data_IF_764384102076
#
_entry.id   IF_764384102076
#
_cell.length_a   1.000
_cell.length_b   1.000
_cell.length_c   1.000
_cell.angle_alpha   90.00
_cell.angle_beta   90.00
_cell.angle_gamma   90.00
#
_symmetry.space_group_name_H-M   'P 1'
#
loop_
_entity.id
_entity.type
_entity.pdbx_description
1 polymer ?
#
# COMPACT_ATOMS: atom_id res chain seq x y z
N UNK A 1 -63.21 32.38 -13.98
CA UNK A 1 -61.30 32.66 -13.34
C UNK A 1 -61.18 31.16 -12.03
N UNK A 2 -60.10 30.50 -12.43
CA UNK A 2 -58.61 30.74 -13.37
C UNK A 2 -58.67 29.14 -14.17
N UNK A 3 -58.59 29.72 -15.25
CA UNK A 3 -57.78 28.21 -16.37
C UNK A 3 -56.10 28.27 -15.97
N UNK A 4 -55.55 27.43 -15.95
CA UNK A 4 -54.26 27.11 -16.46
C UNK A 4 -53.92 25.63 -16.99
N UNK A 5 -53.77 26.87 -18.36
CA UNK A 5 -53.15 25.60 -19.46
C UNK A 5 -51.90 25.94 -19.38
N UNK A 6 -51.88 24.21 -19.23
CA UNK A 6 -50.17 23.67 -19.64
C UNK A 6 -49.58 23.42 -21.08
N UNK A 7 -49.19 24.37 -21.80
CA UNK A 7 -48.44 24.10 -22.97
C UNK A 7 -46.92 23.63 -23.12
N UNK A 8 -47.53 22.31 -24.31
CA UNK A 8 -46.12 21.57 -24.18
C UNK A 8 -44.81 22.48 -25.29
N UNK A 9 -43.88 23.29 -24.84
CA UNK A 9 -42.80 23.11 -25.52
C UNK A 9 -42.23 22.02 -25.75
N UNK A 10 -41.86 21.67 -27.10
CA UNK A 10 -41.36 20.77 -28.16
C UNK A 10 -39.87 21.26 -27.07
N UNK A 11 -39.30 20.35 -26.03
CA UNK A 11 -37.78 20.68 -25.94
C UNK A 11 -36.95 20.71 -27.16
N UNK A 12 -36.66 21.90 -27.68
CA UNK A 12 -35.19 21.67 -28.86
C UNK A 12 -34.38 20.45 -28.77
N UNK A 13 -34.05 19.65 -29.83
CA UNK A 13 -32.53 19.13 -29.57
C UNK A 13 -31.68 20.16 -29.64
N UNK A 14 -31.19 20.15 -27.91
CA UNK A 14 -30.28 20.82 -27.55
C UNK A 14 -28.86 19.86 -27.92
N UNK A 15 -28.33 19.69 -29.06
CA UNK A 15 -27.39 18.70 -29.20
C UNK A 15 -26.72 19.18 -27.79
N UNK A 16 -26.56 18.71 -27.14
CA UNK A 16 -25.52 18.54 -26.07
C UNK A 16 -24.55 17.46 -26.65
N UNK A 17 -23.78 17.76 -27.78
CA UNK A 17 -22.45 16.89 -27.69
C UNK A 17 -21.63 18.08 -26.52
N UNK A 18 -22.34 17.30 -25.36
CA UNK A 18 -20.70 17.20 -24.31
C UNK A 18 -19.45 16.59 -25.28
N UNK A 19 -18.70 17.78 -25.40
CA UNK A 19 -17.12 17.52 -25.68
C UNK A 19 -16.96 15.86 -24.69
N UNK A 20 -17.15 14.77 -25.35
CA UNK A 20 -16.78 13.70 -24.87
C UNK A 20 -15.05 13.74 -24.42
N UNK A 21 -15.18 14.09 -23.24
CA UNK A 21 -13.38 14.02 -23.11
C UNK A 21 -13.09 12.73 -23.73
N UNK A 22 -12.10 12.82 -24.48
CA UNK A 22 -11.08 12.06 -24.78
C UNK A 22 -10.87 11.03 -23.93
N UNK A 23 -10.58 10.23 -23.13
CA UNK A 23 -10.53 9.58 -22.58
C UNK A 23 -11.37 8.84 -21.32
N UNK A 24 -12.59 8.90 -21.19
CA UNK A 24 -13.56 7.99 -20.50
C UNK A 24 -14.27 6.98 -20.84
N UNK A 25 -13.60 5.92 -20.73
CA UNK A 25 -14.10 4.80 -20.71
C UNK A 25 -15.79 4.59 -20.28
N UNK A 26 -16.69 4.43 -21.02
CA UNK A 26 -17.83 4.24 -20.60
C UNK A 26 -18.33 3.02 -21.47
N UNK A 27 -19.19 2.14 -20.26
CA UNK A 27 -19.84 0.96 -21.02
C UNK A 27 -21.50 1.31 -20.97
N UNK A 28 -22.19 0.91 -21.63
CA UNK A 28 -23.56 1.33 -22.04
C UNK A 28 -23.96 -0.09 -22.15
N UNK A 29 -25.12 -0.68 -21.60
CA UNK A 29 -25.90 -1.71 -21.24
C UNK A 29 -27.18 -1.15 -21.98
N UNK A 30 -28.08 -1.40 -22.60
CA UNK A 30 -29.51 -1.40 -22.76
C UNK A 30 -30.55 -2.09 -21.89
N UNK A 31 -30.42 -3.33 -22.46
CA UNK A 31 -31.15 -4.35 -21.38
C UNK A 31 -30.21 -5.70 -21.40
N UNK A 32 -30.50 -6.11 -19.81
CA UNK A 32 -29.52 -7.47 -19.85
C UNK A 32 -30.43 -8.40 -18.75
N UNK A 33 -31.00 -9.18 -19.14
CA UNK A 33 -31.82 -10.17 -18.28
C UNK A 33 -31.29 -11.87 -17.67
N UNK A 34 -30.73 -12.07 -16.70
CA UNK A 34 -30.19 -13.54 -16.69
C UNK A 34 -31.24 -13.92 -16.25
N UNK A 35 -31.35 -15.58 -16.03
CA UNK A 35 -32.22 -16.13 -15.42
C UNK A 35 -31.45 -16.72 -14.43
N UNK A 36 -32.81 -17.26 -13.13
CA UNK A 36 -31.87 -18.06 -12.74
C UNK A 36 -31.32 -19.51 -12.52
N UNK A 37 -30.01 -19.99 -12.29
CA UNK A 37 -29.37 -21.18 -12.49
C UNK A 37 -28.71 -20.94 -13.89
N UNK A 38 -29.39 -20.32 -14.85
CA UNK A 38 -28.42 -20.51 -15.96
C UNK A 38 -26.77 -20.17 -16.18
N UNK A 39 -26.19 -20.97 -16.51
CA UNK A 39 -24.70 -20.27 -16.98
C UNK A 39 -24.41 -19.21 -18.29
N UNK A 40 -24.46 -17.90 -18.19
CA UNK A 40 -24.59 -16.92 -19.14
C UNK A 40 -22.92 -16.90 -19.34
N UNK A 41 -22.85 -16.94 -20.67
CA UNK A 41 -21.03 -16.62 -21.19
C UNK A 41 -21.10 -15.00 -22.02
N UNK A 42 -19.91 -14.48 -21.89
CA UNK A 42 -19.89 -13.65 -22.25
C UNK A 42 -18.43 -13.11 -23.57
N UNK A 43 -18.52 -12.45 -24.37
CA UNK A 43 -17.49 -13.10 -25.41
C UNK A 43 -16.87 -11.57 -26.16
N UNK A 44 -16.17 -11.54 -26.60
CA UNK A 44 -15.79 -9.94 -27.27
C UNK A 44 -14.33 -10.20 -27.36
N UNK A 45 -14.03 -9.18 -28.42
CA UNK A 45 -12.29 -8.70 -28.26
C UNK A 45 -11.69 -8.23 -27.28
N UNK A 46 -10.80 -8.09 -26.83
CA UNK A 46 -9.65 -7.99 -25.93
C UNK A 46 -10.38 -6.23 -25.69
N UNK A 47 -9.92 -5.85 -24.22
CA UNK A 47 -10.82 -4.78 -24.27
C UNK A 47 -11.99 -4.47 -24.46
N UNK A 48 -13.28 -5.14 -24.65
CA UNK A 48 -13.89 -4.64 -25.44
C UNK A 48 -15.05 -4.47 -23.81
N UNK A 49 -15.16 -4.61 -22.73
CA UNK A 49 -15.87 -4.21 -21.58
C UNK A 49 -16.33 -5.62 -20.52
N UNK A 50 -15.80 -6.65 -20.85
CA UNK A 50 -16.10 -7.74 -20.22
C UNK A 50 -16.19 -7.86 -18.96
N UNK A 51 -14.71 -7.28 -17.95
CA UNK A 51 -14.33 -7.26 -16.72
C UNK A 51 -15.20 -5.87 -16.03
N UNK A 52 -15.24 -5.11 -17.13
CA UNK A 52 -15.90 -3.85 -16.47
C UNK A 52 -17.43 -4.07 -16.37
N UNK A 53 -18.17 -5.09 -17.23
CA UNK A 53 -19.27 -5.57 -16.77
C UNK A 53 -19.68 -6.14 -15.71
N UNK A 54 -18.80 -7.07 -15.45
CA UNK A 54 -19.06 -7.40 -14.12
C UNK A 54 -18.55 -6.71 -12.80
N UNK A 55 -17.67 -5.24 -12.80
CA UNK A 55 -17.17 -4.63 -12.44
C UNK A 55 -18.61 -3.61 -12.09
N UNK A 56 -19.22 -3.28 -12.92
CA UNK A 56 -20.68 -2.75 -13.20
C UNK A 56 -21.57 -3.57 -12.24
N UNK A 57 -21.85 -4.93 -12.04
CA UNK A 57 -22.35 -5.64 -11.42
C UNK A 57 -22.38 -6.02 -10.30
N UNK A 58 -20.42 -5.69 -9.78
CA UNK A 58 -20.53 -5.42 -8.45
C UNK A 58 -20.57 -4.22 -7.72
N UNK A 59 -20.47 -3.31 -8.35
CA UNK A 59 -21.10 -2.12 -7.91
C UNK A 59 -19.61 -1.07 -7.78
N UNK A 60 -18.79 -1.65 -8.80
CA UNK A 60 -17.29 -0.91 -8.55
C UNK A 60 -17.08 0.08 -9.16
N UNK A 61 -18.24 -0.15 -10.31
CA UNK A 61 -18.37 1.45 -11.67
C UNK A 61 -18.96 2.34 -11.22
N UNK A 62 -19.21 3.92 -11.20
CA UNK A 62 -20.01 4.73 -11.06
C UNK A 62 -21.16 4.60 -12.42
N UNK A 63 -22.13 4.25 -11.87
CA UNK A 63 -23.48 4.59 -12.59
C UNK A 63 -23.90 5.79 -12.76
N UNK A 64 -23.93 6.45 -14.30
CA UNK A 64 -24.05 7.74 -14.89
C UNK A 64 -25.65 7.26 -14.78
N UNK A 65 -26.37 6.52 -15.07
CA UNK A 65 -27.97 6.38 -15.61
C UNK A 65 -28.41 4.73 -15.36
N UNK A 66 -29.93 4.68 -15.32
CA UNK A 66 -29.83 3.19 -15.52
C UNK A 66 -30.67 2.41 -14.17
N UNK A 67 -30.96 0.93 -14.53
CA UNK A 67 -31.15 0.39 -12.97
C UNK A 67 -30.51 -0.46 -13.14
N UNK A 68 -29.64 -1.09 -12.10
CA UNK A 68 -29.33 -2.19 -11.62
C UNK A 68 -30.23 -3.25 -10.28
N UNK A 69 -30.60 -4.51 -10.73
CA UNK A 69 -31.55 -5.24 -9.91
C UNK A 69 -30.73 -6.31 -9.91
N UNK A 70 -29.99 -6.53 -8.68
CA UNK A 70 -29.44 -7.93 -8.07
C UNK A 70 -30.01 -8.38 -6.83
N UNK A 71 -30.28 -9.82 -7.37
CA UNK A 71 -31.14 -10.73 -6.12
C UNK A 71 -30.31 -10.50 -5.32
N UNK A 72 -30.84 -10.52 -3.87
CA UNK A 72 -30.41 -11.05 -3.02
C UNK A 72 -28.59 -10.22 -2.47
N UNK A 73 -28.78 -8.94 -2.78
CA UNK A 73 -27.32 -8.24 -2.81
C UNK A 73 -26.64 -8.91 -1.77
N UNK A 74 -27.05 -8.69 -0.42
CA UNK A 74 -26.74 -8.76 0.95
C UNK A 74 -25.89 -9.94 1.15
N UNK A 75 -26.10 -11.06 0.53
CA UNK A 75 -25.37 -12.67 0.35
C UNK A 75 -24.46 -11.89 -0.36
N UNK A 76 -24.28 -11.29 -1.15
CA UNK A 76 -23.04 -10.98 -2.06
C UNK A 76 -23.21 -12.35 -3.60
N UNK A 77 -21.39 -12.27 -3.86
CA UNK A 77 -21.16 -12.49 -4.68
C UNK A 77 -20.18 -13.60 -4.61
N UNK A 78 -20.03 -14.74 -5.76
CA UNK A 78 -19.08 -15.67 -5.72
C UNK A 78 -18.17 -15.34 -6.75
N UNK A 79 -16.77 -14.59 -6.94
CA UNK A 79 -16.83 -14.08 -7.49
C UNK A 79 -15.13 -14.00 -7.69
N UNK A 80 -14.28 -14.52 -8.80
CA UNK A 80 -13.34 -15.10 -9.42
C UNK A 80 -12.60 -14.01 -10.48
N UNK A 81 -11.65 -13.62 -10.27
CA UNK A 81 -10.97 -12.10 -11.15
C UNK A 81 -9.92 -12.31 -11.81
N UNK A 82 -9.84 -12.06 -12.76
CA UNK A 82 -8.53 -11.85 -13.65
C UNK A 82 -7.54 -12.13 -13.34
N UNK A 83 -6.84 -11.57 -12.26
CA UNK A 83 -6.15 -11.46 -11.68
C UNK A 83 -6.37 -11.67 -9.95
N UNK A 84 -5.94 -13.11 -9.92
CA UNK A 84 -6.65 -13.42 -8.91
C UNK A 84 -5.57 -13.14 -7.47
N UNK A 85 -6.49 -12.51 -6.57
CA UNK A 85 -5.84 -11.75 -5.47
C UNK A 85 -5.54 -13.10 -4.04
N UNK A 86 -4.76 -13.40 -3.98
CA UNK A 86 -4.54 -14.67 -3.02
C UNK A 86 -3.68 -13.57 -1.41
N UNK A 87 -4.40 -13.75 -0.01
CA UNK A 87 -4.35 -13.47 0.88
C UNK A 87 -2.82 -13.92 1.72
N UNK A 88 -1.82 -13.13 2.26
CA UNK A 88 -1.03 -14.00 3.33
C UNK A 88 -1.43 -14.35 4.25
N UNK A 89 -1.67 -15.68 3.98
CA UNK A 89 -2.01 -16.79 5.39
C UNK A 89 -1.86 -18.17 4.37
N UNK A 90 -2.30 -18.99 4.88
CA UNK A 90 -2.46 -20.73 4.34
C UNK A 90 -3.15 -20.39 3.69
N UNK A 91 -3.19 -21.81 2.32
CA UNK A 91 -4.17 -21.92 1.08
C UNK A 91 -5.13 -22.34 1.68
N UNK A 92 -5.31 -23.24 3.10
CA UNK A 92 -6.91 -23.33 3.74
C UNK A 92 -7.58 -22.05 3.91
N UNK A 93 -6.92 -21.33 4.32
CA UNK A 93 -7.49 -20.01 5.32
C UNK A 93 -7.77 -19.03 3.68
N UNK A 94 -7.10 -19.03 2.99
CA UNK A 94 -7.30 -18.75 1.63
C UNK A 94 -8.46 -19.10 0.88
N UNK A 95 -8.85 -20.03 1.38
CA UNK A 95 -9.89 -20.97 0.65
C UNK A 95 -11.60 -21.01 1.73
N UNK A 96 -10.87 -20.95 2.76
CA UNK A 96 -12.19 -20.42 4.15
C UNK A 96 -12.66 -19.52 3.62
N UNK A 97 -11.75 -18.72 3.83
CA UNK A 97 -12.10 -17.08 3.75
C UNK A 97 -13.09 -16.54 4.66
N UNK A 98 -12.83 -16.79 5.86
CA UNK A 98 -13.70 -16.30 7.24
C UNK A 98 -14.94 -17.43 7.12
N UNK A 99 -14.90 -18.53 6.48
CA UNK A 99 -16.13 -19.49 7.02
C UNK A 99 -15.46 -20.65 7.55
N UNK A 100 -16.50 -21.33 8.18
CA UNK A 100 -16.25 -22.30 8.96
C UNK A 100 -15.65 -23.69 8.04
N UNK A 101 -14.50 -24.31 8.52
CA UNK A 101 -14.48 -25.42 7.78
C UNK A 101 -15.49 -26.73 8.06
N UNK A 102 -15.75 -27.22 7.12
CA UNK A 102 -16.50 -28.48 6.75
C UNK A 102 -15.61 -29.33 5.73
N UNK A 103 -14.81 -30.33 6.23
CA UNK A 103 -14.55 -31.41 5.70
C UNK A 103 -14.97 -31.72 4.45
N UNK A 104 -16.25 -32.07 4.23
CA UNK A 104 -16.69 -32.93 3.33
C UNK A 104 -16.84 -31.57 2.28
N UNK A 105 -17.36 -30.48 2.12
CA UNK A 105 -17.64 -29.40 1.05
C UNK A 105 -16.08 -29.26 0.63
N UNK A 106 -14.87 -28.78 1.91
CA UNK A 106 -13.60 -28.58 1.31
C UNK A 106 -13.16 -29.21 0.50
N UNK A 107 -13.41 -30.62 0.47
CA UNK A 107 -12.87 -32.43 -0.12
C UNK A 107 -13.24 -32.30 -1.68
N UNK A 108 -14.57 -31.63 -1.31
CA UNK A 108 -15.28 -31.93 -2.90
C UNK A 108 -15.00 -30.33 -3.64
N UNK A 109 -14.60 -29.38 -2.74
CA UNK A 109 -14.32 -28.15 -3.51
C UNK A 109 -12.54 -28.05 -4.24
N UNK A 110 -11.72 -28.96 -3.59
CA UNK A 110 -10.68 -29.34 -4.09
C UNK A 110 -10.43 -30.20 -5.16
N UNK A 111 -11.23 -31.50 -5.00
CA UNK A 111 -11.50 -31.89 -5.77
C UNK A 111 -12.26 -31.72 -7.44
N UNK A 112 -13.04 -30.59 -7.28
CA UNK A 112 -13.71 -29.85 -8.47
C UNK A 112 -12.56 -28.36 -8.86
N UNK A 113 -11.89 -27.89 -8.32
CA UNK A 113 -10.80 -27.72 -8.66
C UNK A 113 -9.79 -27.55 -9.07
N UNK A 114 -9.66 -29.19 -8.96
CA UNK A 114 -8.13 -29.20 -9.53
C UNK A 114 -7.01 -29.78 -8.45
N UNK A 115 -7.30 -29.06 -7.05
CA UNK A 115 -6.08 -28.84 -6.09
C UNK A 115 -5.47 -29.78 -5.28
N UNK A 116 -6.24 -31.16 -5.58
CA UNK A 116 -5.32 -32.20 -5.04
C UNK A 116 -3.69 -32.31 -5.09
N UNK A 117 -3.15 -32.49 -6.51
CA UNK A 117 -2.14 -32.45 -7.08
C UNK A 117 -1.18 -31.28 -6.64
N UNK A 118 -1.82 -30.29 -6.57
CA UNK A 118 -1.29 -29.19 -5.78
C UNK A 118 -0.75 -29.33 -4.11
N UNK A 119 -1.72 -29.23 -3.91
CA UNK A 119 -1.41 -29.53 -2.17
C UNK A 119 -0.30 -30.51 -2.45
N UNK A 120 -0.51 -31.74 -2.69
CA UNK A 120 0.82 -32.72 -2.36
C UNK A 120 1.85 -32.33 -2.50
N UNK A 121 2.60 -31.68 -3.47
CA UNK A 121 3.95 -31.06 -4.00
C UNK A 121 3.68 -29.79 -2.35
N UNK A 122 3.03 -28.98 -1.98
CA UNK A 122 3.53 -28.29 -1.28
C UNK A 122 4.29 -29.01 0.40
N UNK A 123 4.86 -28.27 0.78
CA UNK A 123 5.75 -29.02 1.98
C UNK A 123 4.73 -29.43 3.11
N UNK A 124 3.38 -28.18 3.16
CA UNK A 124 2.47 -28.71 4.42
C UNK A 124 1.69 -28.65 3.67
N UNK A 125 1.64 -29.14 2.29
CA UNK A 125 -0.36 -29.31 1.89
C UNK A 125 -0.88 -27.84 2.13
N UNK A 126 -1.97 -28.16 2.52
CA UNK A 126 -3.38 -26.71 2.61
C UNK A 126 -2.79 -26.20 4.14
N UNK A 127 -2.06 -26.46 4.36
CA UNK A 127 -1.25 -25.74 5.77
C UNK A 127 -0.32 -24.69 5.28
N UNK A 128 0.12 -24.89 4.23
CA UNK A 128 1.59 -23.99 3.55
C UNK A 128 1.20 -22.80 3.44
N UNK A 129 2.15 -21.76 4.17
CA UNK A 129 1.83 -20.52 4.18
C UNK A 129 2.24 -20.11 2.96
N UNK A 130 1.02 -19.23 2.45
CA UNK A 130 1.11 -18.24 0.83
C UNK A 130 1.84 -17.06 1.37
N UNK A 131 3.34 -16.65 0.54
CA UNK A 131 4.13 -15.06 0.58
C UNK A 131 2.78 -14.49 -0.15
N UNK A 132 3.32 -13.07 -0.08
CA UNK A 132 2.64 -11.45 0.13
C UNK A 132 2.40 -11.73 -1.88
N UNK A 133 0.84 -11.56 -1.87
CA UNK A 133 0.15 -11.75 -3.16
C UNK A 133 0.52 -13.10 -3.92
N UNK A 134 0.95 -14.64 -3.02
CA UNK A 134 1.25 -15.98 -3.68
C UNK A 134 2.61 -16.04 -4.46
N UNK A 135 3.41 -14.96 -3.79
CA UNK A 135 4.39 -15.13 -5.25
C UNK A 135 5.30 -16.50 -5.09
N UNK A 136 5.00 -17.44 -4.06
CA UNK A 136 5.55 -18.77 -4.19
C UNK A 136 4.60 -19.57 -4.83
N UNK A 137 3.10 -19.23 -5.59
CA UNK A 137 2.28 -19.98 -6.11
C UNK A 137 2.59 -19.63 -7.71
N UNK A 138 2.25 -20.74 -8.65
CA UNK A 138 1.58 -20.47 -10.18
C UNK A 138 1.09 -19.96 -10.38
N UNK A 139 0.79 -19.21 -11.53
CA UNK A 139 -0.23 -18.50 -12.07
C UNK A 139 -1.73 -19.50 -12.00
N UNK A 140 -1.70 -20.29 -12.54
CA UNK A 140 -2.31 -21.41 -12.62
C UNK A 140 -2.99 -21.58 -11.28
N UNK A 141 -2.55 -22.31 -9.59
CA UNK A 141 -2.50 -22.35 -8.97
C UNK A 141 -3.45 -21.55 -8.03
N UNK A 142 -2.92 -19.93 -8.11
CA UNK A 142 -3.52 -19.16 -7.63
C UNK A 142 -4.84 -18.86 -8.41
N UNK A 143 -5.03 -19.31 -9.67
CA UNK A 143 -6.24 -18.75 -10.17
C UNK A 143 -7.25 -20.06 -9.61
N UNK A 144 -6.85 -21.38 -9.42
CA UNK A 144 -7.76 -22.50 -8.69
C UNK A 144 -7.90 -22.33 -7.61
N UNK A 145 -7.00 -21.89 -6.72
CA UNK A 145 -7.41 -21.06 -5.20
C UNK A 145 -8.37 -20.45 -5.14
N UNK A 146 -8.63 -19.05 -6.18
CA UNK A 146 -9.68 -18.06 -6.14
C UNK A 146 -10.64 -18.90 -6.30
N UNK A 147 -10.80 -19.66 -7.35
CA UNK A 147 -11.99 -20.41 -8.41
C UNK A 147 -12.56 -21.02 -6.68
N UNK A 148 -11.75 -21.67 -5.98
CA UNK A 148 -12.02 -22.66 -5.00
C UNK A 148 -12.68 -22.03 -4.05
N UNK A 149 -12.16 -20.74 -3.49
CA UNK A 149 -12.26 -19.25 -2.64
C UNK A 149 -13.60 -19.06 -2.61
N UNK A 150 -14.22 -18.98 -4.30
CA UNK A 150 -15.46 -18.62 -4.35
C UNK A 150 -16.49 -19.36 -4.65
N UNK A 151 -16.32 -20.79 -4.82
CA UNK A 151 -17.17 -21.57 -4.97
C UNK A 151 -17.30 -22.47 -3.57
N UNK A 152 -16.69 -22.57 -2.65
CA UNK A 152 -16.41 -22.83 -0.96
C UNK A 152 -17.58 -21.34 -0.24
N UNK A 153 -17.89 -20.52 -0.59
CA UNK A 153 -18.65 -19.38 -0.54
C UNK A 153 -19.85 -19.51 -0.67
N UNK A 154 -20.39 -20.95 -0.91
CA UNK A 154 -21.59 -21.39 -1.34
C UNK A 154 -22.75 -20.00 -2.12
N UNK A 155 -22.44 -19.26 -2.80
CA UNK A 155 -23.35 -17.88 -3.26
C UNK A 155 -24.02 -18.55 -3.99
N UNK A 156 -25.64 -17.42 -4.69
CA UNK A 156 -26.10 -17.46 -5.51
C UNK A 156 -26.00 -17.38 -6.75
N UNK A 157 -25.04 -16.25 -6.86
CA UNK A 157 -24.24 -15.82 -8.28
C UNK A 157 -22.83 -15.91 -8.49
N UNK A 158 -22.54 -16.23 -9.16
CA UNK A 158 -21.30 -16.39 -9.62
C UNK A 158 -20.92 -15.67 -11.03
N UNK A 159 -19.88 -14.81 -10.50
CA UNK A 159 -19.51 -13.55 -11.46
C UNK A 159 -17.58 -14.52 -11.53
N UNK A 160 -17.49 -15.00 -13.03
CA UNK A 160 -16.31 -15.38 -13.16
C UNK A 160 -15.61 -14.95 -14.43
N UNK A 161 -14.43 -13.98 -13.99
CA UNK A 161 -13.35 -13.17 -14.77
C UNK A 161 -12.26 -14.53 -15.81
N UNK A 162 -12.44 -14.85 -16.27
CA UNK A 162 -11.21 -15.51 -16.95
C UNK A 162 -10.78 -16.46 -16.34
N UNK A 163 -11.35 -18.03 -15.35
CA UNK A 163 -10.48 -18.27 -14.72
C UNK A 163 -9.99 -19.27 -15.15
N UNK A 164 -9.79 -19.65 -16.33
CA UNK A 164 -9.42 -20.43 -16.83
C UNK A 164 -8.29 -19.91 -17.84
N UNK A 165 -7.58 -18.75 -17.89
CA UNK A 165 -6.82 -18.16 -19.04
C UNK A 165 -5.34 -18.67 -18.35
N UNK A 166 -5.23 -18.93 -17.02
CA UNK A 166 -4.06 -19.35 -16.91
C UNK A 166 -3.12 -20.64 -16.65
N UNK A 167 -4.30 -21.97 -16.84
CA UNK A 167 -3.79 -23.15 -16.86
C UNK A 167 -4.08 -23.87 -17.76
N UNK A 168 -3.95 -25.07 -17.94
CA UNK A 168 -3.75 -25.79 -19.07
C UNK A 168 -4.60 -26.52 -19.58
N UNK A 169 -4.90 -27.06 -20.57
CA UNK A 169 -5.95 -27.12 -21.35
C UNK A 169 -6.82 -28.36 -20.47
N UNK A 170 -6.14 -29.62 -20.00
CA UNK A 170 -6.99 -30.33 -19.53
C UNK A 170 -7.60 -30.29 -17.79
N UNK A 171 -6.52 -29.32 -17.53
CA UNK A 171 -7.24 -28.57 -16.17
C UNK A 171 -8.25 -27.56 -16.27
N UNK A 172 -8.09 -27.11 -17.33
CA UNK A 172 -9.34 -26.07 -17.64
C UNK A 172 -10.43 -26.81 -18.00
N UNK A 173 -10.73 -28.17 -19.12
CA UNK A 173 -11.59 -28.92 -18.94
C UNK A 173 -12.03 -29.45 -17.82
N UNK A 174 -11.62 -30.30 -17.36
CA UNK A 174 -11.35 -30.32 -15.78
C UNK A 174 -12.82 -29.51 -14.89
N UNK A 175 -11.95 -28.02 -14.51
CA UNK A 175 -12.60 -27.27 -13.98
C UNK A 175 -13.80 -26.98 -14.70
N UNK A 176 -13.90 -27.12 -15.99
CA UNK A 176 -15.44 -26.57 -16.61
C UNK A 176 -16.10 -27.75 -16.56
N UNK A 177 -16.10 -29.13 -16.16
CA UNK A 177 -16.71 -30.01 -16.06
C UNK A 177 -17.31 -30.11 -14.66
N UNK A 178 -16.55 -29.95 -14.14
CA UNK A 178 -16.62 -30.73 -12.14
C UNK A 178 -16.45 -29.49 -11.25
N UNK A 179 -16.17 -28.26 -11.72
CA UNK A 179 -16.27 -27.18 -10.88
C UNK A 179 -17.87 -26.19 -11.64
N UNK A 180 -17.45 -25.78 -12.40
CA UNK A 180 -18.73 -24.79 -13.75
C UNK A 180 -20.02 -25.33 -13.93
N UNK A 181 -19.52 -26.56 -14.00
CA UNK A 181 -21.01 -27.47 -14.86
C UNK A 181 -21.48 -28.39 -14.01
N UNK A 182 -20.36 -28.88 -12.90
CA UNK A 182 -20.77 -29.92 -12.01
C UNK A 182 -21.63 -29.08 -10.69
N UNK A 183 -20.09 -28.67 -9.37
CA UNK A 183 -20.90 -27.95 -8.47
C UNK A 183 -21.52 -26.93 -8.54
N UNK A 184 -21.62 -26.05 -9.12
CA UNK A 184 -22.10 -24.83 -9.57
C UNK A 184 -23.34 -24.99 -10.89
N UNK A 185 -23.66 -26.16 -10.59
CA UNK A 185 -24.76 -26.51 -11.83
C UNK A 185 -25.89 -25.98 -11.91
N UNK A 186 -26.50 -25.51 -10.45
CA UNK A 186 -27.84 -24.89 -9.89
C UNK A 186 -27.90 -23.29 -9.77
N UNK A 187 -26.18 -23.12 -9.86
CA UNK A 187 -26.55 -21.49 -9.64
C UNK A 187 -26.16 -20.66 -10.51
N UNK A 188 -26.50 -19.24 -10.67
CA UNK A 188 -26.72 -18.57 -12.11
C UNK A 188 -24.74 -17.84 -11.78
N UNK A 189 -24.44 -18.62 -13.15
CA UNK A 189 -23.12 -18.10 -13.84
C UNK A 189 -22.65 -17.35 -14.53
N UNK A 190 -21.98 -16.29 -14.58
CA UNK A 190 -21.65 -15.21 -15.61
C UNK A 190 -20.61 -15.34 -15.90
N UNK A 191 -19.94 -16.38 -16.89
CA UNK A 191 -18.72 -16.53 -17.54
C UNK A 191 -17.90 -15.72 -18.45
N UNK A 192 -16.86 -14.82 -17.89
CA UNK A 192 -16.02 -14.27 -19.07
C UNK A 192 -15.09 -14.87 -19.32
N UNK A 193 -14.96 -15.44 -20.97
CA UNK A 193 -13.67 -15.99 -21.22
C UNK A 193 -13.37 -15.63 -22.76
N UNK A 194 -12.22 -15.76 -23.18
CA UNK A 194 -11.77 -15.58 -24.31
C UNK A 194 -11.57 -17.37 -25.16
N UNK A 195 -11.93 -18.07 -24.71
CA UNK A 195 -11.50 -19.58 -25.19
C UNK A 195 -13.30 -19.84 -25.53
N UNK A 196 -13.16 -19.71 -26.89
CA UNK A 196 -14.61 -20.21 -27.14
C UNK A 196 -14.92 -21.52 -27.26
N UNK A 197 -14.56 -22.20 -27.05
CA UNK A 197 -14.52 -24.04 -26.43
C UNK A 197 -15.44 -24.34 -25.65
N UNK A 198 -15.61 -23.51 -24.80
CA UNK A 198 -16.34 -23.55 -23.24
C UNK A 198 -17.38 -23.18 -23.31
N UNK A 199 -17.65 -21.91 -24.46
CA UNK A 199 -18.92 -21.52 -24.37
C UNK A 199 -20.18 -22.09 -25.02
N UNK A 200 -19.71 -23.22 -26.00
CA UNK A 200 -20.61 -24.02 -26.52
C UNK A 200 -21.89 -24.75 -25.46
N UNK A 201 -21.35 -24.66 -24.12
CA UNK A 201 -21.72 -25.53 -23.35
C UNK A 201 -22.67 -24.72 -22.49
N UNK A 202 -22.58 -22.81 -22.56
CA UNK A 202 -23.47 -21.67 -22.10
C UNK A 202 -24.95 -21.73 -22.50
N UNK A 203 -25.62 -21.57 -21.60
CA UNK A 203 -27.12 -21.52 -21.85
C UNK A 203 -27.71 -20.52 -22.61
N UNK A 204 -27.08 -19.39 -22.68
CA UNK A 204 -27.13 -17.81 -23.40
C UNK A 204 -25.72 -17.20 -23.45
N UNK A 205 -25.37 -16.72 -24.85
CA UNK A 205 -24.07 -15.67 -24.78
C UNK A 205 -24.29 -14.51 -24.67
N UNK A 206 -23.68 -13.61 -24.61
CA UNK A 206 -23.97 -11.77 -24.51
C UNK A 206 -22.66 -11.88 -25.62
N UNK A 207 -22.67 -11.75 -26.46
CA UNK A 207 -21.82 -10.70 -27.81
C UNK A 207 -21.42 -9.35 -27.02
N UNK A 208 -20.04 -9.01 -26.78
CA UNK A 208 -19.66 -7.53 -26.47
C UNK A 208 -18.56 -6.54 -27.39
N UNK A 209 -19.20 -5.29 -27.82
CA UNK A 209 -18.19 -5.04 -28.74
C UNK A 209 -18.32 -2.72 -28.30
N UNK A 210 -17.01 -3.03 -27.76
CA UNK A 210 -16.94 -1.09 -27.49
C UNK A 210 -18.09 -0.84 -26.18
N UNK A 211 -17.83 -1.90 -25.20
CA UNK A 211 -18.25 -1.49 -23.90
C UNK A 211 -19.99 -1.59 -24.29
N UNK A 212 -20.39 -1.43 -25.62
CA UNK A 212 -21.95 -2.43 -25.82
C UNK A 212 -22.24 -3.63 -26.01
N UNK A 213 -23.12 -4.53 -25.36
CA UNK A 213 -24.06 -5.61 -25.70
C UNK A 213 -24.57 -5.39 -27.72
N UNK A 214 -23.71 -6.20 -28.16
CA UNK A 214 -24.58 -5.89 -29.86
C UNK A 214 -25.53 -7.23 -30.02
N UNK A 215 -25.17 -8.76 -29.00
CA UNK A 215 -26.47 -9.58 -29.42
C UNK A 215 -25.96 -10.64 -28.32
N UNK A 216 -27.29 -11.19 -27.72
CA UNK A 216 -28.00 -12.12 -27.09
C UNK A 216 -28.64 -13.05 -27.50
N UNK A 217 -28.12 -14.43 -27.18
CA UNK A 217 -28.93 -15.35 -28.08
C UNK A 217 -28.06 -17.12 -27.71
N UNK A 218 -28.31 -17.78 -28.02
CA UNK A 218 -27.74 -19.50 -28.10
C UNK A 218 -26.39 -19.33 -28.85
N UNK A 219 -25.37 -20.41 -28.16
CA UNK A 219 -24.21 -20.66 -28.87
C UNK A 219 -23.95 -20.63 -30.26
N UNK A 220 -24.69 -21.30 -30.70
CA UNK A 220 -25.18 -21.25 -32.36
C UNK A 220 -25.57 -20.30 -33.00
N UNK A 221 -25.75 -19.48 -32.43
CA UNK A 221 -26.48 -17.98 -33.22
C UNK A 221 -24.87 -17.16 -33.19
N UNK A 222 -24.14 -17.22 -32.12
CA UNK A 222 -23.22 -16.64 -31.98
C UNK A 222 -21.70 -16.20 -31.98
N UNK A 223 -21.45 -18.11 -31.72
CA UNK A 223 -19.97 -18.25 -31.89
C UNK A 223 -19.39 -18.28 -33.54
N UNK A 224 -20.56 -18.71 -34.45
CA UNK A 224 -19.98 -17.88 -35.99
C UNK A 224 -19.21 -16.26 -36.09
N UNK A 225 -20.20 -15.77 -35.61
CA UNK A 225 -20.20 -14.09 -35.38
C UNK A 225 -18.81 -13.75 -34.95
N UNK A 226 -18.72 -14.23 -33.93
CA UNK A 226 -16.74 -14.33 -33.12
C UNK A 226 -16.01 -14.65 -33.89
N UNK A 227 -15.90 -16.11 -34.48
CA UNK A 227 -14.67 -16.18 -35.60
C UNK A 227 -15.21 -15.91 -36.94
N UNK A 228 -16.20 -15.41 -37.32
CA UNK A 228 -15.83 -14.79 -38.75
C UNK A 228 -15.14 -13.08 -38.71
N UNK A 229 -15.13 -12.72 -37.10
CA UNK A 229 -14.46 -11.48 -36.73
C UNK A 229 -12.65 -12.15 -37.45
N UNK A 230 -11.64 -11.22 -38.09
CA UNK A 230 -10.79 -11.82 -38.60
C UNK A 230 -9.75 -11.75 -37.71
N UNK A 231 -9.29 -13.19 -36.97
CA UNK A 231 -8.03 -12.93 -36.45
C UNK A 231 -6.74 -12.47 -36.74
N UNK A 232 -6.74 -11.41 -37.09
CA UNK A 232 -5.56 -10.51 -37.17
C UNK A 232 -4.55 -11.00 -36.17
N UNK A 233 -3.68 -11.44 -36.13
CA UNK A 233 -2.27 -11.17 -35.79
C UNK A 233 -1.59 -12.37 -34.86
N UNK A 234 -2.45 -13.53 -34.28
CA UNK A 234 -1.90 -14.33 -33.37
C UNK A 234 -0.82 -16.07 -34.02
N UNK A 235 -1.46 -16.29 -35.58
CA UNK A 235 -1.15 -17.49 -36.36
C UNK A 235 0.57 -16.97 -37.22
N UNK A 236 0.80 -16.00 -36.97
CA UNK A 236 2.34 -15.27 -37.73
C UNK A 236 3.40 -15.15 -36.99
N UNK A 237 2.74 -15.19 -35.41
CA UNK A 237 3.73 -15.27 -34.46
C UNK A 237 4.28 -17.31 -34.17
N UNK A 238 3.67 -17.81 -34.39
CA UNK A 238 4.71 -19.37 -33.82
C UNK A 238 5.25 -20.07 -35.21
N UNK A 239 5.46 -19.17 -36.51
CA UNK A 239 6.17 -19.40 -37.59
C UNK A 239 7.14 -18.91 -37.81
N UNK A 240 7.92 -18.20 -37.04
CA UNK A 240 9.12 -17.06 -37.52
C UNK A 240 9.49 -17.13 -35.51
N UNK A 241 10.36 -18.73 -35.10
CA UNK A 241 11.78 -18.48 -34.18
C UNK A 241 11.86 -19.97 -33.77
N UNK A 242 12.52 -20.19 -34.93
CA UNK A 242 13.28 -21.80 -35.46
C UNK A 242 14.85 -20.75 -35.15
N UNK A 243 15.59 -20.74 -34.45
CA UNK A 243 17.03 -21.01 -33.99
C UNK A 243 17.49 -22.21 -33.25
N UNK A 244 18.43 -22.45 -33.62
CA UNK A 244 18.66 -23.82 -33.57
C UNK A 244 19.08 -24.41 -31.89
N UNK A 245 18.74 -25.70 -31.66
CA UNK A 245 19.11 -26.00 -30.12
C UNK A 245 20.73 -26.21 -30.10
N UNK A 246 21.34 -26.02 -29.49
CA UNK A 246 22.78 -26.62 -28.92
C UNK A 246 22.24 -27.59 -27.82
N UNK A 247 23.03 -28.97 -27.98
CA UNK A 247 22.90 -29.71 -26.81
C UNK A 247 23.80 -29.62 -25.38
N UNK A 248 22.92 -29.75 -24.36
CA UNK A 248 23.41 -29.40 -22.79
C UNK A 248 22.80 -30.45 -22.36
N UNK A 249 23.87 -31.68 -21.62
CA UNK A 249 23.80 -32.72 -20.96
C UNK A 249 22.56 -32.64 -19.82
N UNK A 250 21.31 -33.86 -19.76
CA UNK A 250 21.14 -33.59 -18.34
C UNK A 250 21.68 -34.55 -17.50
N UNK A 251 22.12 -33.96 -16.48
CA UNK A 251 22.75 -34.73 -15.01
C UNK A 251 22.17 -34.94 -14.16
N UNK A 252 21.35 -36.08 -14.20
CA UNK A 252 20.66 -36.63 -12.69
C UNK A 252 21.37 -36.40 -11.45
N UNK A 253 20.98 -35.78 -10.46
CA UNK A 253 21.32 -35.66 -9.36
C UNK A 253 20.05 -35.89 -8.36
N UNK A 254 20.41 -37.48 -7.85
CA UNK A 254 19.68 -38.14 -6.87
C UNK A 254 20.15 -37.07 -5.70
N UNK A 255 18.89 -36.61 -5.03
CA UNK A 255 18.97 -35.91 -3.71
C UNK A 255 18.59 -36.87 -2.69
N UNK A 256 19.76 -37.51 -2.05
CA UNK A 256 19.69 -38.46 -0.92
C UNK A 256 18.66 -37.19 0.28
N UNK A 257 17.54 -38.51 0.93
CA UNK A 257 16.87 -37.98 1.89
C UNK A 257 17.45 -37.98 3.08
N UNK A 258 18.34 -37.00 3.59
CA UNK A 258 18.19 -36.69 5.14
C UNK A 258 17.73 -35.94 6.08
N UNK A 259 17.24 -36.48 7.33
CA UNK A 259 16.22 -35.76 8.37
C UNK A 259 16.48 -34.24 8.32
N UNK A 260 15.63 -33.23 8.11
CA UNK A 260 15.94 -31.81 8.96
C UNK A 260 13.98 -32.18 9.47
N UNK A 261 13.58 -33.39 10.46
CA UNK A 261 12.49 -32.61 11.17
C UNK A 261 12.41 -31.49 12.01
N UNK A 262 11.15 -30.90 11.72
CA UNK A 262 10.70 -29.48 12.91
C UNK A 262 11.62 -28.42 12.66
N UNK A 263 11.45 -27.80 11.57
CA UNK A 263 11.87 -26.48 11.55
C UNK A 263 10.06 -25.24 10.76
N UNK A 264 9.27 -25.47 11.44
CA UNK A 264 8.32 -24.51 11.29
C UNK A 264 8.08 -24.00 9.95
N UNK A 265 7.48 -23.94 8.62
CA UNK A 265 7.75 -23.19 7.62
C UNK A 265 6.93 -21.85 8.24
N UNK A 266 7.59 -21.22 8.63
CA UNK A 266 7.26 -19.89 8.98
C UNK A 266 7.81 -19.12 8.16
N UNK A 267 7.08 -19.01 6.73
CA UNK A 267 7.31 -17.60 6.45
C UNK A 267 7.22 -16.03 6.82
N UNK A 268 6.52 -16.30 8.22
CA UNK A 268 6.49 -15.55 9.52
C UNK A 268 7.26 -15.26 10.36
N UNK A 269 8.34 -14.62 9.40
CA UNK A 269 9.88 -14.13 10.47
C UNK A 269 9.45 -12.77 11.04
N UNK A 270 8.39 -12.76 11.97
CA UNK A 270 7.78 -11.10 12.54
C UNK A 270 9.24 -10.52 12.73
N UNK A 271 8.77 -9.13 12.70
CA UNK A 271 9.80 -8.61 12.51
C UNK A 271 10.18 -8.43 14.62
N UNK A 272 11.25 -9.33 14.72
CA UNK A 272 11.53 -9.60 16.15
C UNK A 272 12.07 -8.15 16.69
N UNK A 273 11.61 -7.21 17.39
CA UNK A 273 12.09 -6.25 18.15
C UNK A 273 12.94 -5.97 19.02
N UNK A 274 14.24 -6.20 19.31
CA UNK A 274 15.21 -6.19 20.59
C UNK A 274 14.61 -5.44 21.16
N UNK A 275 14.26 -5.59 22.45
CA UNK A 275 14.15 -5.06 23.92
C UNK A 275 15.24 -4.97 24.91
N UNK A 276 15.24 -3.65 25.40
CA UNK A 276 16.72 -3.33 25.92
C UNK A 276 17.61 -2.03 25.84
N UNK A 277 18.48 -1.51 26.39
CA UNK A 277 19.55 -1.09 26.21
C UNK A 277 19.87 -1.18 24.51
N UNK A 278 19.95 0.32 24.10
CA UNK A 278 20.99 0.46 22.49
C UNK A 278 22.22 -0.21 22.47
N UNK A 279 22.93 -0.68 21.84
CA UNK A 279 23.98 -1.04 21.55
C UNK A 279 25.06 -0.18 21.27
N UNK A 280 25.53 -0.22 22.19
CA UNK A 280 27.19 1.01 21.58
C UNK A 280 27.54 1.18 19.89
N UNK A 281 27.28 -0.43 19.44
CA UNK A 281 27.49 -0.19 17.75
C UNK A 281 26.59 0.73 16.95
N UNK A 282 25.32 0.60 17.62
CA UNK A 282 24.44 2.27 16.88
C UNK A 282 25.24 3.48 17.28
N UNK A 283 25.50 3.16 18.10
CA UNK A 283 26.06 4.96 18.39
C UNK A 283 27.18 5.70 17.71
N UNK A 284 28.34 4.59 17.77
CA UNK A 284 29.17 4.22 16.77
C UNK A 284 28.97 4.64 15.02
N UNK A 285 28.00 3.60 14.53
CA UNK A 285 27.53 3.76 13.30
C UNK A 285 27.02 5.24 13.21
N UNK A 286 26.42 5.88 13.90
CA UNK A 286 25.48 7.31 13.60
C UNK A 286 26.66 8.04 13.91
N UNK A 287 27.88 7.87 14.90
CA UNK A 287 29.24 9.13 14.58
C UNK A 287 29.78 9.08 12.95
N UNK A 288 29.70 7.83 12.98
CA UNK A 288 30.80 7.30 11.53
C UNK A 288 29.58 8.09 10.21
N UNK A 289 28.30 8.09 10.38
CA UNK A 289 27.51 8.58 9.53
C UNK A 289 27.33 10.28 9.43
N UNK A 290 27.52 10.63 10.65
CA UNK A 290 27.66 12.53 10.56
C UNK A 290 29.51 12.65 9.60
N UNK A 291 29.94 11.54 10.18
CA UNK A 291 31.14 11.98 9.87
C UNK A 291 32.30 12.59 11.33
N UNK A 292 33.11 11.96 11.59
CA UNK A 292 34.21 12.39 12.57
C UNK A 292 34.36 13.69 13.20
N UNK A 293 35.13 14.34 12.11
CA UNK A 293 35.09 15.78 12.04
C UNK A 293 34.67 16.73 12.62
N UNK A 294 33.15 16.05 11.96
CA UNK A 294 31.71 16.95 12.20
C UNK A 294 30.94 16.93 13.20
N UNK A 295 30.95 15.49 13.73
CA UNK A 295 30.80 15.05 15.29
C UNK A 295 31.55 15.76 16.17
N UNK A 296 32.90 15.65 16.02
CA UNK A 296 33.64 16.80 17.04
C UNK A 296 33.32 17.90 16.75
N UNK A 297 32.84 18.59 16.10
CA UNK A 297 32.89 20.28 15.71
C UNK A 297 31.51 20.37 16.53
N UNK A 298 30.16 19.73 16.64
CA UNK A 298 29.60 19.51 16.91
C UNK A 298 29.66 19.61 18.61
N UNK A 299 30.09 18.29 19.31
CA UNK A 299 30.77 18.26 20.09
C UNK A 299 31.52 19.33 21.11
N UNK A 300 32.38 20.44 20.44
CA UNK A 300 32.73 21.23 21.18
C UNK A 300 32.13 22.52 20.82
N UNK A 301 30.76 22.76 19.81
CA UNK A 301 30.02 24.06 19.60
C UNK A 301 29.32 23.75 20.83
N UNK A 302 28.75 22.53 21.31
CA UNK A 302 28.03 21.83 22.82
C UNK A 302 28.73 22.32 24.02
N UNK A 303 29.87 22.16 23.49
CA UNK A 303 31.04 22.22 24.96
C UNK A 303 31.10 23.88 25.19
N UNK A 304 31.28 24.60 24.12
CA UNK A 304 31.76 25.91 24.11
C UNK A 304 30.04 27.03 24.21
N UNK A 305 28.65 26.49 23.78
CA UNK A 305 27.76 27.07 24.21
C UNK A 305 27.74 26.82 25.80
N UNK A 306 27.77 26.21 26.53
CA UNK A 306 28.04 25.37 28.27
C UNK A 306 29.06 26.05 29.43
N UNK A 307 30.02 26.19 28.24
CA UNK A 307 30.96 27.08 29.06
C UNK A 307 30.60 28.82 28.67
N UNK A 308 30.52 29.17 28.26
CA UNK A 308 29.96 30.72 27.75
C UNK A 308 28.59 31.62 28.44
N UNK A 309 27.59 30.08 28.82
CA UNK A 309 26.64 30.48 29.44
C UNK A 309 26.93 30.07 31.04
N UNK A 310 27.96 29.45 31.40
CA UNK A 310 28.90 29.64 32.85
C UNK A 310 29.35 30.58 33.21
N UNK A 311 30.22 31.17 32.27
CA UNK A 311 30.82 32.61 32.06
C UNK A 311 29.92 33.61 32.48
N UNK A 312 28.91 33.36 31.68
CA UNK A 312 28.09 34.78 31.74
C UNK A 312 27.85 34.26 33.30
N UNK A 313 27.05 33.56 33.82
CA UNK A 313 26.67 33.45 35.26
C UNK A 313 27.84 33.70 36.30
N UNK A 314 28.79 33.55 36.37
CA UNK A 314 30.16 33.94 37.14
C UNK A 314 30.15 34.97 36.93
N UNK A 315 29.76 35.97 35.83
CA UNK A 315 30.64 37.68 35.36
C UNK A 315 29.47 38.42 36.29
N UNK A 316 27.92 38.07 36.40
CA UNK A 316 27.04 38.08 37.12
C UNK A 316 27.30 38.07 38.69
N UNK A 317 27.76 36.94 38.73
CA UNK A 317 28.27 36.93 40.10
C UNK A 317 29.62 38.00 40.98
N UNK A 318 30.52 37.99 39.73
CA UNK A 318 31.21 38.74 40.29
C UNK A 318 30.92 40.14 40.19
N UNK A 319 29.95 40.91 38.98
CA UNK A 319 29.38 42.08 39.17
C UNK A 319 28.87 42.36 40.20
N UNK A 320 27.74 41.72 40.63
CA UNK A 320 26.66 41.53 42.48
C UNK A 320 27.45 42.01 43.33
N UNK A 321 28.63 40.77 43.42
CA UNK A 321 29.85 41.34 44.44
C UNK A 321 30.39 42.53 44.67
N UNK A 322 30.67 42.70 43.65
CA UNK A 322 31.24 44.82 43.78
C UNK A 322 30.77 45.42 43.63
N UNK A 323 29.54 45.63 43.42
CA UNK A 323 28.84 46.68 43.77
C UNK A 323 28.54 47.40 44.93
N UNK A 324 29.30 48.51 45.58
CA UNK A 324 29.32 48.99 46.63
C UNK A 324 27.96 48.79 47.50
N UNK A 325 27.74 48.23 48.73
CA UNK A 325 26.98 48.00 49.49
C UNK A 325 26.47 49.43 49.95
N UNK A 326 25.80 50.18 49.01
CA UNK A 326 25.15 51.42 49.58
C UNK A 326 23.70 51.30 48.75
N UNK A 327 22.95 50.51 49.20
CA UNK A 327 21.34 50.53 49.12
C UNK A 327 20.63 49.80 49.79
N UNK A 328 20.69 49.69 51.30
CA UNK A 328 19.42 48.98 51.67
C UNK A 328 18.08 49.20 50.76
N UNK A 329 18.32 48.50 49.61
CA UNK A 329 17.09 48.22 49.06
C UNK A 329 16.39 47.15 49.82
N UNK A 330 15.29 47.68 50.42
CA UNK A 330 14.36 46.89 51.15
C UNK A 330 13.37 46.26 49.77
N UNK A 331 13.86 45.04 49.54
CA UNK A 331 13.10 44.12 48.60
C UNK A 331 12.28 43.89 49.69
N UNK A 332 11.10 44.01 49.26
CA UNK A 332 9.39 43.36 49.87
C UNK A 332 9.57 42.18 49.07
N UNK A 333 9.67 40.62 49.36
CA UNK A 333 9.23 39.81 48.71
C UNK A 333 8.33 39.69 47.59
N UNK A 334 7.69 39.84 46.33
CA UNK A 334 7.06 39.40 45.43
C UNK A 334 7.23 38.21 45.19
N UNK A 335 6.15 37.30 45.50
CA UNK A 335 6.23 36.00 45.27
C UNK A 335 5.59 35.70 43.75
N UNK A 336 6.91 34.91 42.79
CA UNK A 336 6.39 35.05 41.63
C UNK A 336 7.30 33.80 41.67
N UNK A 337 6.23 32.67 41.13
CA UNK A 337 6.94 31.29 40.99
C UNK A 337 7.81 31.11 39.53
N UNK A 338 8.94 30.33 40.03
CA UNK A 338 9.95 29.62 38.83
C UNK A 338 9.44 28.96 38.19
N UNK A 339 9.19 28.90 36.94
CA UNK A 339 9.01 27.59 36.33
C UNK A 339 9.91 27.18 35.91
N UNK A 340 9.75 25.15 36.00
CA UNK A 340 10.68 24.21 36.24
C UNK A 340 11.54 24.13 35.12
N UNK A 341 13.02 23.84 35.03
CA UNK A 341 14.01 23.54 34.38
C UNK A 341 14.03 23.01 33.05
N UNK A 342 12.77 22.72 32.63
CA UNK A 342 12.26 21.59 31.02
C UNK A 342 12.21 22.39 30.25
N UNK A 343 11.76 23.75 30.62
CA UNK A 343 11.10 24.65 29.44
C UNK A 343 11.60 25.87 28.82
N UNK A 344 13.42 25.60 29.39
CA UNK A 344 14.30 26.79 29.09
C UNK A 344 15.18 26.23 27.97
N UNK A 345 15.33 24.77 27.68
CA UNK A 345 15.54 24.10 26.19
C UNK A 345 14.42 24.31 25.05
N UNK A 346 13.54 25.08 24.81
CA UNK A 346 12.82 25.29 24.00
C UNK A 346 12.54 26.85 23.59
N UNK A 347 12.97 27.94 24.58
CA UNK A 347 11.90 28.91 24.45
C UNK A 347 13.02 30.07 24.30
N UNK A 348 12.26 31.13 22.80
CA UNK A 348 12.92 32.54 22.22
C UNK A 348 12.79 33.34 23.87
N UNK A 349 11.79 33.36 25.09
CA UNK A 349 11.30 34.15 25.59
C UNK A 349 12.25 34.68 26.58
N UNK A 350 13.10 34.20 26.70
CA UNK A 350 14.18 34.89 27.98
C UNK A 350 14.83 36.32 26.99
N UNK A 351 14.82 36.92 25.99
CA UNK A 351 15.27 37.67 24.99
C UNK A 351 14.44 39.71 25.74
N UNK A 352 13.25 39.33 26.56
CA UNK A 352 12.63 40.56 26.76
C UNK A 352 12.39 40.90 28.02
N UNK A 353 13.26 41.01 28.75
CA UNK A 353 12.50 41.41 30.31
C UNK A 353 12.48 42.69 30.20
N UNK A 354 12.05 43.89 30.73
CA UNK A 354 11.88 45.30 30.23
C UNK A 354 12.34 46.26 30.93
N UNK A 355 13.54 46.44 31.54
CA UNK A 355 13.61 47.20 32.30
C UNK A 355 13.24 48.96 32.10
N UNK A 356 12.03 48.92 33.74
CA UNK A 356 11.56 50.01 33.54
C UNK A 356 12.13 50.67 34.29
N UNK A 357 13.44 51.87 33.91
CA UNK A 357 14.06 53.00 34.42
C UNK A 357 13.04 53.68 35.12
N UNK A 358 13.38 53.94 36.43
CA UNK A 358 12.71 55.12 37.36
C UNK A 358 13.71 55.69 38.59
N UNK A 359 13.89 56.70 38.46
CA UNK A 359 14.38 57.35 39.66
C UNK A 359 15.74 58.03 39.90
N UNK A 360 16.20 59.13 39.89
CA UNK A 360 17.32 60.23 40.07
C UNK A 360 17.70 60.18 41.39
N UNK A 361 19.10 59.71 41.93
CA UNK A 361 19.50 60.34 42.69
C UNK A 361 20.96 60.41 42.34
N UNK A 362 21.73 61.39 43.09
CA UNK A 362 23.01 62.36 42.22
C UNK A 362 24.64 61.42 42.20
N UNK A 363 24.78 60.98 40.73
CA UNK A 363 25.67 59.72 41.18
C UNK A 363 27.41 60.18 40.66
N UNK A 364 27.87 59.95 41.74
CA UNK A 364 29.69 60.32 41.43
C UNK A 364 30.23 59.95 40.26
N UNK A 365 30.84 60.91 39.53
CA UNK A 365 31.46 60.48 38.13
C UNK A 365 31.80 59.00 37.53
N UNK A 366 33.02 58.71 39.36
CA UNK A 366 33.40 57.39 39.02
C UNK A 366 32.89 55.83 38.71
N UNK A 367 31.30 56.22 39.41
CA UNK A 367 30.51 55.23 39.66
C UNK A 367 29.82 54.63 38.31
N UNK A 368 29.50 55.75 37.55
CA UNK A 368 28.77 55.11 36.29
C UNK A 368 29.68 54.77 35.29
N UNK A 369 31.11 55.14 35.33
CA UNK A 369 31.95 54.43 34.29
C UNK A 369 32.43 52.88 34.74
N UNK A 370 32.49 52.70 36.05
CA UNK A 370 32.57 51.19 36.62
C UNK A 370 31.28 50.34 36.13
N UNK A 371 29.89 50.68 36.32
CA UNK A 371 28.65 49.88 35.98
C UNK A 371 28.70 49.54 34.48
N UNK A 372 28.94 50.86 33.61
CA UNK A 372 29.09 50.81 32.05
C UNK A 372 30.30 49.79 31.48
N UNK A 373 31.33 49.73 32.31
CA UNK A 373 32.27 48.96 32.28
C UNK A 373 31.88 47.49 31.90
N UNK A 374 31.48 47.11 33.20
CA UNK A 374 30.67 45.89 33.86
C UNK A 374 29.28 45.33 32.74
N UNK A 375 28.91 46.23 32.26
CA UNK A 375 27.36 46.08 31.84
C UNK A 375 27.61 45.56 30.28
N UNK A 376 29.23 46.71 29.64
CA UNK A 376 29.71 46.25 28.40
C UNK A 376 30.38 45.08 28.27
N UNK A 377 31.16 44.68 28.99
CA UNK A 377 31.78 42.83 28.84
C UNK A 377 30.57 42.08 29.21
N UNK A 378 29.47 42.44 30.39
CA UNK A 378 28.52 41.27 30.11
C UNK A 378 27.43 41.27 28.70
N UNK A 379 27.61 42.36 28.20
CA UNK A 379 26.79 42.17 26.86
C UNK A 379 27.62 41.54 26.15
N UNK A 380 28.81 41.84 25.94
CA UNK A 380 30.07 41.21 24.91
C UNK A 380 30.17 39.64 25.14
N UNK A 381 29.80 39.15 26.43
CA UNK A 381 29.58 37.91 26.85
C UNK A 381 28.39 37.03 26.29
N UNK A 382 27.31 37.90 26.34
CA UNK A 382 25.79 37.69 25.89
C UNK A 382 25.83 37.52 24.39
N UNK A 383 26.56 38.40 23.55
CA UNK A 383 26.67 38.01 22.13
C UNK A 383 27.19 36.84 21.96
N UNK A 384 28.50 36.52 22.82
CA UNK A 384 29.41 35.32 22.02
C UNK A 384 28.27 34.71 22.58
N UNK A 385 27.56 34.15 23.80
CA UNK A 385 26.73 33.31 23.27
C UNK A 385 25.71 33.05 22.52
N UNK A 386 24.86 34.15 22.14
CA UNK A 386 24.31 34.27 21.25
C UNK A 386 24.78 33.46 19.99
N UNK A 387 26.00 33.66 19.36
CA UNK A 387 26.74 33.57 18.23
C UNK A 387 26.66 31.74 18.60
N UNK A 388 27.50 31.55 19.56
CA UNK A 388 27.92 30.17 20.10
C UNK A 388 26.20 29.56 19.82
N UNK A 389 25.24 29.73 20.33
CA UNK A 389 24.08 28.91 20.38
C UNK A 389 23.54 28.97 18.81
N UNK A 390 23.39 29.98 17.62
CA UNK A 390 22.92 29.79 16.75
C UNK A 390 24.52 28.69 15.46
N UNK A 391 25.59 28.70 16.15
CA UNK A 391 26.42 28.23 15.54
C UNK A 391 26.31 26.52 15.65
N UNK A 392 26.30 26.34 17.21
CA UNK A 392 25.58 24.83 17.64
C UNK A 392 24.45 24.01 17.19
N UNK A 393 23.61 25.47 16.98
CA UNK A 393 22.16 24.82 16.08
C UNK A 393 22.07 24.54 14.52
N UNK A 394 23.07 24.93 14.06
CA UNK A 394 23.33 24.76 12.55
C UNK A 394 24.39 23.56 12.35
N UNK A 395 25.39 23.38 12.82
CA UNK A 395 26.27 22.24 13.04
C UNK A 395 25.17 20.85 13.21
N UNK A 396 24.29 21.08 14.30
CA UNK A 396 23.37 20.05 14.82
C UNK A 396 22.69 20.06 13.62
N UNK A 397 21.92 21.09 13.50
CA UNK A 397 21.05 20.63 11.89
C UNK A 397 21.68 19.97 10.67
N UNK A 398 22.61 20.48 10.46
CA UNK A 398 23.34 19.85 9.37
C UNK A 398 24.00 18.69 9.82
N UNK A 399 24.51 18.27 10.12
CA UNK A 399 25.42 17.35 11.12
C UNK A 399 23.92 15.69 10.78
N UNK A 400 22.61 16.39 11.24
CA UNK A 400 21.60 15.33 11.68
C UNK A 400 21.15 14.67 9.83
N UNK A 401 20.85 16.21 9.02
CA UNK A 401 20.65 16.01 8.02
C UNK A 401 21.85 14.87 6.62
N UNK A 402 22.74 15.45 7.28
CA UNK A 402 24.12 14.39 6.29
C UNK A 402 23.86 13.24 7.22
N UNK A 403 23.55 12.43 8.23
CA UNK A 403 23.26 11.22 8.53
C UNK A 403 22.43 11.08 8.11
N UNK A 404 21.40 11.42 8.31
CA UNK A 404 19.97 10.92 7.43
C UNK A 404 20.27 10.57 6.36
N UNK A 405 20.77 11.36 5.09
CA UNK A 405 21.02 11.01 4.09
C UNK A 405 22.03 9.50 3.65
N UNK A 406 22.96 9.65 4.77
CA UNK A 406 23.74 8.58 4.69
C UNK A 406 23.42 7.18 5.13
N UNK A 407 22.55 7.25 6.07
CA UNK A 407 21.63 6.16 6.43
C UNK A 407 20.67 5.62 5.03
N UNK A 408 19.83 6.61 4.97
CA UNK A 408 19.12 6.17 4.24
C UNK A 408 19.71 5.82 2.78
N UNK A 409 20.48 6.00 2.29
CA UNK A 409 21.16 5.65 0.80
C UNK A 409 22.15 4.36 1.54
N UNK A 410 22.44 4.24 2.45
CA UNK A 410 23.01 2.95 2.67
C UNK A 410 21.70 1.83 3.18
N UNK A 411 20.48 2.04 3.27
CA UNK A 411 19.29 1.45 3.77
C UNK A 411 19.18 1.02 2.02
N UNK A 412 18.80 2.05 1.13
CA UNK A 412 18.48 1.80 -0.24
C UNK A 412 19.36 0.90 -0.99
N UNK A 413 21.34 1.01 -0.99
CA UNK A 413 21.41 0.09 -1.60
C UNK A 413 21.60 -0.88 -1.34
N UNK A 414 21.34 -1.44 0.27
CA UNK A 414 21.28 -2.28 0.93
C UNK A 414 20.13 -3.43 0.32
N UNK A 415 18.71 -3.03 0.77
CA UNK A 415 18.02 -3.28 0.02
C UNK A 415 17.66 -3.70 -1.67
N UNK A 416 18.28 -2.77 -2.57
CA UNK A 416 18.70 -3.11 -3.95
C UNK A 416 19.94 -3.85 -4.24
N UNK A 417 20.24 -4.48 -3.39
CA UNK A 417 21.45 -5.40 -3.36
C UNK A 417 20.90 -6.67 -2.92
N UNK A 418 19.33 -6.98 -1.95
CA UNK A 418 19.56 -8.28 -1.85
C UNK A 418 18.79 -9.09 -2.94
N UNK A 419 19.01 -10.15 -3.34
CA UNK A 419 18.86 -11.06 -4.32
C UNK A 419 17.44 -11.71 -3.77
N UNK A 420 16.55 -11.40 -4.89
CA UNK A 420 15.53 -11.95 -4.35
C UNK A 420 15.18 -13.66 -4.76
N UNK A 421 15.41 -14.18 -3.51
CA UNK A 421 15.36 -15.38 -3.19
C UNK A 421 14.01 -16.19 -3.84
N UNK A 422 13.79 -16.62 -4.99
CA UNK A 422 12.88 -17.36 -5.33
C UNK A 422 12.66 -19.05 -4.96
N UNK A 423 12.28 -18.75 -3.56
CA UNK A 423 11.79 -19.95 -3.06
C UNK A 423 11.36 -21.16 -4.04
N UNK A 424 11.31 -21.79 -4.37
CA UNK A 424 11.73 -22.93 -5.62
C UNK A 424 10.52 -23.93 -4.73
#
# INVERSE_FOLDING_TARGET
MHHSTFSWSLAREESTRQHLSRGTLQIFIQDLAVVKGALVGVVGKVGCGKSSLLAAITGELNRLGGQVYVWDLERGFGLATQEPWIQFTTVRENILFGRDYDARLYQEVLEACALSDDLNILPAGDQTEVGENGVTLSGGQKARIALARAVYQEKEIYLLDDPLAAVDADVANHLMQKCILGVLKHKTRILCTHRTEFLEKADTLLLMDNGRIVKIGTPSEILPLVEATPKVNEENKRRQNKVPTEQGQEEDMEIEAEELGQATCLLQREEEKKEGAVAFQVYRAYWLAVGSCLALSILFSLLLMQASGNVSVWWLSHWISNLPQTANISMRPLSASVPSPQLLLFSFAGLVSRIQVLGTAPVHPNSTLDVNFYLMVYGGIAGANSVFTILRAFLFAYGTIRAATVIHSRLLQRVMKVTVVRVG
#
